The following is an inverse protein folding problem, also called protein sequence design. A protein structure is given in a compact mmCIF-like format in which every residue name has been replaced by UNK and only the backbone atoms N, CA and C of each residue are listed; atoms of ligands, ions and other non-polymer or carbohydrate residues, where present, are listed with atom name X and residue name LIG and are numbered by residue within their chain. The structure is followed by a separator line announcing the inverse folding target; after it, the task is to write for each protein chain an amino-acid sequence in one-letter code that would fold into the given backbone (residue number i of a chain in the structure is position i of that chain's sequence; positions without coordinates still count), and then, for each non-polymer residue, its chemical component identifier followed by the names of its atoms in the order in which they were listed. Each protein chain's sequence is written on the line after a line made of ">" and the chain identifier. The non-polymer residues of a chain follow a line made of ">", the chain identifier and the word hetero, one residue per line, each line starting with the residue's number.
data_IF_828384789036
#
_entry.id   IF_828384789036
#
_cell.length_a   1.000
_cell.length_b   1.000
_cell.length_c   1.000
_cell.angle_alpha   90.00
_cell.angle_beta   90.00
_cell.angle_gamma   90.00
#
_symmetry.space_group_name_H-M   'P 1'
#
loop_
_entity.id
_entity.type
_entity.pdbx_description
1 polymer ?
#
# COMPACT_ATOMS: atom_id res chain seq x y z
N UNK A 1 -7.46 -30.17 -17.67
CA UNK A 1 -7.01 -29.02 -15.78
C UNK A 1 -7.86 -27.65 -16.14
N UNK A 2 -8.33 -26.85 -15.28
CA UNK A 2 -9.09 -25.91 -15.53
C UNK A 2 -8.86 -24.91 -15.24
N UNK A 3 -8.86 -23.44 -15.57
CA UNK A 3 -7.59 -21.82 -15.73
C UNK A 3 -7.32 -21.62 -14.37
N UNK A 4 -8.24 -21.78 -13.42
CA UNK A 4 -8.00 -21.40 -11.85
C UNK A 4 -6.85 -22.49 -11.00
N UNK A 5 -6.57 -24.50 -11.83
CA UNK A 5 -5.61 -25.04 -11.47
C UNK A 5 -4.35 -24.85 -12.20
N UNK A 6 -4.40 -24.00 -13.38
CA UNK A 6 -3.19 -23.39 -14.25
C UNK A 6 -2.77 -22.18 -13.58
N UNK A 7 -3.04 -21.11 -12.93
CA UNK A 7 -3.26 -20.36 -12.34
C UNK A 7 -2.38 -20.45 -10.77
N UNK A 8 -2.80 -21.15 -10.29
CA UNK A 8 -2.15 -21.84 -8.76
C UNK A 8 -0.50 -22.43 -9.23
N UNK A 9 -0.90 -22.98 -10.28
CA UNK A 9 0.56 -22.99 -10.69
C UNK A 9 1.89 -21.97 -10.55
N UNK A 10 1.47 -20.91 -11.13
CA UNK A 10 2.18 -19.54 -10.52
C UNK A 10 2.32 -18.64 -9.26
N UNK A 11 1.63 -19.05 -8.58
CA UNK A 11 1.51 -18.96 -6.93
C UNK A 11 2.06 -19.87 -5.53
N UNK A 12 1.85 -19.69 -4.93
CA UNK A 12 2.25 -20.50 -3.55
C UNK A 12 2.61 -21.72 -3.62
N UNK A 13 1.46 -22.74 -4.46
CA UNK A 13 1.50 -24.25 -4.73
C UNK A 13 2.45 -24.30 -5.99
N UNK A 14 2.47 -24.28 -6.98
CA UNK A 14 3.41 -24.35 -8.04
C UNK A 14 4.85 -23.57 -7.76
N UNK A 15 5.00 -22.98 -6.91
CA UNK A 15 6.47 -22.69 -6.88
C UNK A 15 7.81 -23.40 -6.08
N UNK A 16 8.82 -23.55 -6.30
CA UNK A 16 9.80 -24.39 -5.61
C UNK A 16 9.58 -23.59 -3.97
N UNK A 17 10.12 -25.04 -2.91
CA UNK A 17 9.76 -24.73 -1.54
C UNK A 17 10.89 -23.26 -1.17
N UNK A 18 11.65 -22.91 -1.68
CA UNK A 18 12.54 -21.64 -1.56
C UNK A 18 12.00 -20.70 -1.22
N UNK A 19 11.57 -20.19 -2.57
CA UNK A 19 10.10 -19.27 -2.98
C UNK A 19 8.86 -18.97 -1.92
N UNK A 20 8.34 -20.46 -1.64
CA UNK A 20 7.35 -20.46 -1.17
C UNK A 20 7.82 -20.02 0.05
N UNK A 21 8.82 -20.74 0.83
CA UNK A 21 9.17 -19.91 2.18
C UNK A 21 9.63 -18.69 1.85
N UNK A 22 10.11 -17.82 1.60
CA UNK A 22 10.41 -16.55 1.37
C UNK A 22 9.05 -16.07 1.56
N UNK A 23 7.98 -16.37 0.55
CA UNK A 23 6.88 -15.22 0.57
C UNK A 23 6.07 -15.30 1.82
N UNK A 24 6.28 -17.03 2.55
CA UNK A 24 5.68 -17.00 4.33
C UNK A 24 6.22 -16.22 4.81
N UNK A 25 7.50 -16.38 4.81
CA UNK A 25 8.70 -14.93 5.70
C UNK A 25 8.18 -13.56 5.36
N UNK A 26 7.93 -12.95 4.52
CA UNK A 26 7.17 -11.76 3.59
C UNK A 26 5.82 -11.49 3.81
N UNK A 27 5.36 -12.98 4.00
CA UNK A 27 3.82 -12.77 4.76
C UNK A 27 3.53 -11.90 6.19
N UNK A 28 4.57 -13.11 6.94
CA UNK A 28 5.01 -12.55 8.22
C UNK A 28 5.60 -11.22 8.63
N UNK A 29 6.43 -10.97 7.41
CA UNK A 29 7.12 -9.41 7.99
C UNK A 29 6.19 -8.14 7.67
N UNK A 30 5.02 -8.44 6.66
CA UNK A 30 4.47 -7.38 6.47
C UNK A 30 3.58 -7.38 8.16
N UNK A 31 2.73 -8.10 8.59
CA UNK A 31 1.59 -8.71 9.67
C UNK A 31 2.69 -7.90 10.81
N UNK A 32 4.09 -8.37 10.79
CA UNK A 32 4.69 -7.34 12.08
C UNK A 32 4.86 -6.15 11.70
N UNK A 33 5.48 -5.87 10.50
CA UNK A 33 6.07 -4.47 10.49
C UNK A 33 5.10 -3.87 10.61
N UNK A 34 3.30 -4.06 10.26
CA UNK A 34 2.23 -2.80 10.44
C UNK A 34 2.13 -2.78 11.70
N UNK A 35 2.17 -3.57 12.91
CA UNK A 35 1.63 -3.68 14.02
C UNK A 35 3.23 -2.98 14.75
N UNK A 36 3.75 -2.53 13.81
CA UNK A 36 4.85 -1.39 14.45
C UNK A 36 3.74 0.28 14.96
N UNK A 37 3.10 0.38 13.47
CA UNK A 37 2.77 1.90 13.42
C UNK A 37 1.81 2.12 14.83
N UNK A 38 0.98 0.75 15.43
CA UNK A 38 0.46 1.20 16.51
C UNK A 38 1.51 1.91 18.17
N UNK A 39 2.51 1.14 17.88
CA UNK A 39 4.09 1.75 18.98
C UNK A 39 3.74 3.22 18.57
N UNK A 40 4.02 3.30 17.13
CA UNK A 40 4.34 5.15 17.11
C UNK A 40 2.88 6.01 16.35
N UNK A 41 2.15 5.51 16.87
CA UNK A 41 0.58 7.15 16.57
C UNK A 41 0.34 7.40 17.70
N UNK A 42 1.24 8.13 18.48
CA UNK A 42 1.27 9.05 19.79
C UNK A 42 2.43 10.14 19.05
N UNK A 43 2.04 11.06 19.74
CA UNK A 43 2.42 12.48 19.65
C UNK A 43 4.24 12.64 19.88
N UNK A 44 4.87 13.38 20.59
CA UNK A 44 4.63 14.99 19.85
C UNK A 44 4.78 15.65 18.56
N UNK A 45 3.78 16.45 18.18
CA UNK A 45 3.87 17.17 17.15
C UNK A 45 4.96 17.72 16.88
N UNK A 46 5.82 17.42 15.50
CA UNK A 46 7.12 18.29 15.09
C UNK A 46 6.97 18.92 14.24
N UNK A 47 6.36 18.64 13.15
CA UNK A 47 6.11 19.59 11.52
C UNK A 47 5.07 19.84 11.09
N UNK A 48 4.43 20.87 10.55
CA UNK A 48 3.26 20.74 9.88
C UNK A 48 3.16 21.08 8.60
N UNK A 49 2.70 20.50 7.77
CA UNK A 49 2.75 20.40 6.01
C UNK A 49 1.27 21.01 5.63
N UNK A 50 0.88 22.22 6.06
CA UNK A 50 -0.28 22.40 5.53
C UNK A 50 0.12 23.34 4.84
N UNK A 51 -0.71 23.31 3.31
CA UNK A 51 -0.44 24.58 2.44
C UNK A 51 -2.03 25.35 2.20
N UNK A 52 -1.85 26.49 1.60
CA UNK A 52 -3.23 27.14 1.33
C UNK A 52 -4.07 26.53 0.19
N UNK A 53 -3.76 25.19 -0.43
CA UNK A 53 -4.55 24.62 -1.22
C UNK A 53 -5.18 23.55 -0.37
N UNK A 54 -4.63 23.28 1.21
CA UNK A 54 -5.34 22.24 1.57
C UNK A 54 -6.61 22.94 2.37
N UNK A 55 -6.96 24.23 2.61
CA UNK A 55 -7.74 25.02 3.27
C UNK A 55 -8.88 25.19 2.26
N UNK A 56 -8.45 24.80 0.48
CA UNK A 56 -9.51 25.08 -0.19
C UNK A 56 -9.85 23.63 -0.71
N UNK A 57 -9.72 22.58 -0.01
CA UNK A 57 -10.60 21.12 -0.06
C UNK A 57 -11.54 20.66 1.53
N UNK A 58 -13.05 20.95 0.97
CA UNK A 58 -13.96 20.90 2.33
C UNK A 58 -13.77 19.60 2.75
N UNK A 59 -13.69 19.15 3.78
CA UNK A 59 -14.35 17.81 4.57
C UNK A 59 -15.76 17.23 3.14
N UNK A 60 -15.29 15.92 2.67
CA UNK A 60 -16.68 15.29 1.58
C UNK A 60 -16.66 13.83 2.14
N UNK A 61 -18.08 13.22 3.20
CA UNK A 61 -17.65 12.49 3.69
C UNK A 61 -18.35 11.04 2.58
N UNK A 62 -18.45 11.25 1.88
CA UNK A 62 -19.29 10.02 0.65
C UNK A 62 -17.57 9.42 0.62
N UNK A 63 -16.36 10.19 0.94
CA UNK A 63 -14.83 9.87 0.35
C UNK A 63 -14.48 8.66 1.54
N UNK A 64 -15.37 8.53 2.79
CA UNK A 64 -15.17 7.69 3.93
C UNK A 64 -15.25 6.05 3.32
N UNK A 65 -15.80 5.68 2.43
CA UNK A 65 -15.94 4.29 1.55
C UNK A 65 -14.78 4.32 1.19
N UNK A 66 -14.34 4.51 0.27
CA UNK A 66 -12.65 4.51 -0.41
C UNK A 66 -11.66 4.30 0.70
N UNK A 67 -11.54 4.91 1.65
CA UNK A 67 -10.59 5.12 2.62
C UNK A 67 -10.74 4.28 3.73
N UNK A 68 -11.89 3.60 4.01
CA UNK A 68 -12.15 2.82 4.57
C UNK A 68 -11.75 0.81 4.28
N UNK A 69 -11.34 1.35 3.13
CA UNK A 69 -11.50 0.31 1.84
C UNK A 69 -10.12 -0.72 1.62
N UNK A 70 -9.06 0.70 1.92
CA UNK A 70 -7.55 0.10 2.05
C UNK A 70 -7.82 -0.94 2.38
N UNK A 71 -7.90 -1.32 4.00
CA UNK A 71 -7.39 -2.56 4.70
C UNK A 71 -7.88 -4.11 4.03
N UNK A 72 -9.44 -3.75 3.77
CA UNK A 72 -9.39 -5.17 2.53
C UNK A 72 -8.97 -5.40 1.13
N UNK A 73 -8.68 -4.50 0.76
CA UNK A 73 -8.21 -4.30 -0.65
C UNK A 73 -6.91 -4.53 -0.14
N UNK A 74 -5.97 -4.30 0.88
CA UNK A 74 -4.30 -4.62 0.91
C UNK A 74 -4.67 -6.12 1.43
N UNK A 75 -5.32 -6.55 2.02
CA UNK A 75 -5.46 -8.02 2.40
C UNK A 75 -6.19 -8.94 1.27
N UNK A 76 -6.77 -8.59 0.45
CA UNK A 76 -7.60 -9.55 -0.80
C UNK A 76 -6.12 -9.58 -1.88
N UNK A 77 -5.76 -7.97 -2.37
CA UNK A 77 -4.64 -7.94 -3.40
C UNK A 77 -3.51 -8.68 -2.51
N UNK A 78 -3.29 -9.26 -1.68
CA UNK A 78 -2.01 -10.52 -1.12
C UNK A 78 -1.96 -10.94 -1.14
N UNK A 79 -3.57 -11.50 -0.89
CA UNK A 79 -3.72 -13.14 -1.30
C UNK A 79 -3.48 -13.51 -2.43
N UNK A 80 -4.60 -12.27 -3.37
CA UNK A 80 -4.18 -13.23 -4.52
C UNK A 80 -3.02 -13.00 -5.70
N UNK A 81 -2.13 -12.04 -4.77
CA UNK A 81 -0.48 -12.41 -5.57
C UNK A 81 0.09 -13.37 -4.97
N UNK A 82 -0.72 -14.22 -3.87
CA UNK A 82 0.50 -15.11 -2.94
C UNK A 82 -0.01 -16.19 -3.34
N UNK A 83 -1.19 -16.47 -3.79
CA UNK A 83 -2.10 -17.88 -4.49
C UNK A 83 -1.56 -17.86 -6.13
N UNK A 84 -1.45 -16.67 -6.64
CA UNK A 84 -1.61 -16.99 -8.28
C UNK A 84 -0.30 -16.30 -8.56
N UNK A 85 0.63 -15.18 -8.25
CA UNK A 85 1.66 -14.86 -8.48
C UNK A 85 2.68 -14.44 -7.82
N UNK A 86 3.04 -15.90 -7.24
CA UNK A 86 4.33 -15.12 -6.17
C UNK A 86 5.52 -14.58 -6.19
N UNK A 87 5.87 -14.50 -7.61
CA UNK A 87 7.00 -13.37 -7.61
C UNK A 87 6.64 -11.73 -7.22
N UNK A 88 4.88 -11.66 -7.94
CA UNK A 88 4.54 -10.25 -7.73
C UNK A 88 3.96 -10.10 -6.81
N UNK A 89 3.72 -10.86 -5.48
CA UNK A 89 3.92 -11.13 -3.90
C UNK A 89 5.04 -10.66 -3.77
N UNK A 90 5.85 -11.61 -3.88
CA UNK A 90 7.26 -11.03 -2.86
C UNK A 90 7.68 -9.66 -3.35
N UNK A 91 7.65 -9.39 -4.69
CA UNK A 91 7.79 -7.82 -5.17
C UNK A 91 7.28 -6.79 -4.31
N UNK A 92 5.87 -6.96 -4.22
CA UNK A 92 4.77 -6.21 -3.67
C UNK A 92 4.99 -5.98 -2.15
N UNK A 93 5.26 -7.19 -1.41
CA UNK A 93 5.61 -7.45 0.07
C UNK A 93 6.92 -6.77 0.26
N UNK A 94 8.40 -6.55 -0.22
CA UNK A 94 9.24 -5.97 -0.34
C UNK A 94 9.17 -4.76 -0.32
N UNK A 95 8.64 -4.30 -1.16
CA UNK A 95 8.55 -2.53 -1.73
C UNK A 95 7.24 -1.97 -0.61
N UNK A 96 6.24 -2.60 0.12
CA UNK A 96 5.49 -2.06 1.09
C UNK A 96 6.35 -2.12 2.60
N UNK A 97 7.35 -3.18 3.16
CA UNK A 97 7.93 -3.25 3.58
C UNK A 97 8.97 -1.97 3.79
N UNK A 98 9.68 -1.95 2.86
CA UNK A 98 10.26 -0.76 2.54
C UNK A 98 9.94 0.70 2.65
N UNK A 99 8.40 0.81 2.29
CA UNK A 99 7.64 2.03 2.65
C UNK A 99 7.10 2.10 4.12
N UNK A 100 7.08 0.97 4.62
CA UNK A 100 6.97 1.29 6.08
C UNK A 100 8.07 1.77 6.93
N UNK A 101 9.05 1.25 6.45
CA UNK A 101 10.21 1.26 7.10
C UNK A 101 10.76 2.89 7.01
N UNK A 102 10.74 3.38 5.90
CA UNK A 102 10.73 5.03 4.94
C UNK A 102 10.21 5.67 5.80
N UNK A 103 8.69 5.40 5.88
CA UNK A 103 7.75 5.89 6.42
C UNK A 103 7.77 6.28 8.26
N UNK A 104 8.21 5.14 8.98
CA UNK A 104 8.87 4.89 10.53
C UNK A 104 9.83 5.63 10.82
N UNK A 105 11.15 6.13 9.49
CA UNK A 105 11.69 7.02 10.06
C UNK A 105 11.04 8.12 10.11
N UNK A 106 10.08 8.86 9.67
CA UNK A 106 9.88 10.52 9.56
C UNK A 106 8.81 10.52 10.68
N UNK A 107 7.88 8.82 11.00
CA UNK A 107 7.34 9.28 11.91
C UNK A 107 8.09 9.43 13.35
N UNK A 108 9.30 9.22 13.51
CA UNK A 108 10.33 8.81 14.42
C UNK A 108 10.80 10.26 14.69
N UNK A 109 11.24 10.79 13.42
CA UNK A 109 12.20 12.04 13.54
C UNK A 109 11.60 13.31 13.01
N UNK A 110 10.57 13.05 12.15
CA UNK A 110 10.05 13.98 11.54
C UNK A 110 8.11 14.36 11.60
N UNK A 111 7.63 13.76 12.33
CA UNK A 111 6.56 13.49 12.75
C UNK A 111 4.98 14.49 12.37
N UNK A 112 4.58 14.54 11.40
CA UNK A 112 3.53 15.36 10.64
C UNK A 112 2.26 15.52 11.17
N UNK A 113 1.30 16.70 11.61
CA UNK A 113 0.36 16.83 12.11
C UNK A 113 -0.71 17.13 11.17
N UNK A 114 -2.49 16.25 10.90
CA UNK A 114 -3.48 17.03 11.03
C UNK A 114 -4.09 17.50 11.53
N UNK A 115 -4.40 19.04 11.18
CA UNK A 115 -5.36 19.84 12.09
C UNK A 115 -6.52 19.38 11.02
N UNK A 116 -7.73 18.83 11.82
CA UNK A 116 -8.92 18.27 12.00
C UNK A 116 -9.94 18.70 12.13
N UNK A 117 -10.91 18.90 11.09
CA UNK A 117 -12.35 20.02 11.76
C UNK A 117 -13.29 19.30 12.70
N UNK A 118 -13.78 20.11 13.24
CA UNK A 118 -15.03 19.44 14.31
C UNK A 118 -15.92 18.73 13.32
N UNK A 119 -16.12 17.21 13.89
CA UNK A 119 -17.31 17.16 13.25
C UNK A 119 -18.58 17.02 13.68
N UNK A 120 -19.43 17.63 12.80
CA UNK A 120 -20.89 18.33 13.15
C UNK A 120 -22.15 16.81 12.44
N UNK A 121 -23.34 16.56 13.08
CA UNK A 121 -24.30 16.19 12.94
C UNK A 121 -23.97 14.66 13.12
N UNK A 122 -24.86 13.29 13.07
CA UNK A 122 -25.40 12.03 13.36
C UNK A 122 -25.29 11.29 12.10
N UNK A 123 -25.40 11.17 10.94
CA UNK A 123 -25.05 10.85 9.79
C UNK A 123 -24.48 9.93 9.46
N UNK A 124 -24.78 8.36 8.90
CA UNK A 124 -23.59 6.93 8.68
C UNK A 124 -22.42 7.62 8.24
N UNK A 125 -21.91 8.36 7.51
CA UNK A 125 -20.96 8.64 6.96
C UNK A 125 -20.32 9.65 7.84
N UNK A 126 -20.90 10.45 8.44
CA UNK A 126 -19.82 11.20 9.99
C UNK A 126 -19.96 10.07 11.05
N UNK A 127 -20.52 9.32 11.09
CA UNK A 127 -19.96 8.44 12.11
C UNK A 127 -19.12 7.34 11.90
N UNK A 128 -18.94 7.29 10.63
CA UNK A 128 -17.49 6.44 9.95
C UNK A 128 -16.23 6.83 9.99
N UNK A 129 -16.01 8.42 10.22
CA UNK A 129 -15.00 9.36 10.12
C UNK A 129 -14.76 9.46 11.38
N UNK A 130 -15.99 9.74 12.30
CA UNK A 130 -15.70 9.68 13.70
C UNK A 130 -14.91 8.16 13.94
N UNK A 131 -15.48 7.20 13.50
CA UNK A 131 -14.35 5.87 14.17
C UNK A 131 -12.74 6.00 13.31
N UNK A 132 -12.62 6.56 12.20
CA UNK A 132 -11.41 6.51 11.62
C UNK A 132 -10.63 7.40 12.42
N UNK A 133 -11.21 8.34 12.92
CA UNK A 133 -10.67 9.57 13.56
C UNK A 133 -10.12 9.33 15.27
N UNK A 134 -10.89 7.93 15.90
CA UNK A 134 -11.05 7.30 17.15
C UNK A 134 -10.04 6.55 16.98
N UNK A 135 -9.93 5.75 16.12
CA UNK A 135 -8.75 4.52 15.53
C UNK A 135 -7.36 4.92 15.22
N UNK A 136 -7.55 6.22 14.49
CA UNK A 136 -6.40 6.94 13.88
C UNK A 136 -5.38 8.12 14.38
N UNK A 137 -4.59 8.40 15.27
CA UNK A 137 -4.60 9.34 15.89
C UNK A 137 -3.89 10.70 14.55
N UNK A 138 -4.22 11.77 14.75
CA UNK A 138 -3.71 13.22 14.29
C UNK A 138 -2.43 12.98 13.89
N UNK A 139 -1.60 12.15 13.87
CA UNK A 139 0.18 12.01 13.98
C UNK A 139 0.14 11.14 12.82
N UNK A 140 1.66 11.49 12.21
CA UNK A 140 2.77 10.14 11.33
C UNK A 140 1.39 10.34 10.22
N UNK A 141 1.09 12.02 9.51
CA UNK A 141 0.69 11.94 8.21
C UNK A 141 1.89 11.82 7.43
N UNK A 142 2.92 12.32 7.59
CA UNK A 142 4.10 11.97 6.14
C UNK A 142 4.84 11.15 6.70
N UNK A 143 5.50 10.68 5.12
CA UNK A 143 4.18 10.16 4.14
C UNK A 143 3.38 9.58 4.27
N UNK A 144 2.32 9.36 3.62
CA UNK A 144 1.23 8.55 3.88
C UNK A 144 1.42 7.38 3.46
N UNK A 145 1.01 6.46 4.61
CA UNK A 145 1.10 5.24 4.10
C UNK A 145 -0.07 4.91 3.13
N UNK A 146 -1.32 5.24 4.06
CA UNK A 146 -2.75 5.09 3.16
C UNK A 146 -2.02 5.15 1.23
N UNK A 147 -1.63 6.42 1.09
CA UNK A 147 -1.43 6.66 -0.11
C UNK A 147 0.08 5.37 -1.09
N UNK A 148 0.84 5.35 0.21
CA UNK A 148 1.77 4.45 -0.10
C UNK A 148 1.75 2.99 -0.80
N UNK A 149 0.77 2.59 0.24
CA UNK A 149 0.39 0.78 0.39
C UNK A 149 -0.63 0.68 -0.89
N UNK A 150 -1.36 1.55 -0.96
CA UNK A 150 -3.18 1.41 -2.25
C UNK A 150 -1.95 1.41 -3.47
N UNK A 151 -1.22 2.16 -3.48
CA UNK A 151 -0.37 2.97 -4.78
C UNK A 151 0.22 2.00 -5.43
N UNK A 152 1.36 1.14 -4.19
CA UNK A 152 2.46 0.21 -4.46
C UNK A 152 1.70 -1.42 -5.23
N UNK A 153 0.23 -1.23 -4.66
CA UNK A 153 -0.96 -2.30 -4.89
C UNK A 153 -1.62 -2.18 -6.24
N UNK A 154 -1.49 -1.40 -6.78
CA UNK A 154 -1.78 -0.38 -7.77
C UNK A 154 -1.05 -0.55 -9.16
N UNK A 155 0.03 -0.04 -8.94
CA UNK A 155 1.24 -0.15 -10.15
C UNK A 155 1.52 -1.97 -10.24
N UNK A 156 1.92 -3.04 -8.93
CA UNK A 156 1.82 -3.69 -9.55
C UNK A 156 0.56 -4.54 -10.02
N UNK A 157 -0.69 -4.30 -10.01
CA UNK A 157 -1.98 -5.02 -10.48
C UNK A 157 -1.35 -4.27 -12.05
N UNK A 158 -1.12 -3.16 -12.26
CA UNK A 158 -1.17 -2.40 -14.12
C UNK A 158 0.30 -3.58 -14.19
N UNK A 159 1.27 -4.34 -13.50
CA UNK A 159 2.19 -4.93 -14.35
C UNK A 159 1.22 -6.49 -14.63
N UNK A 160 1.07 -7.20 -13.47
CA UNK A 160 -0.22 -8.31 -13.91
C UNK A 160 -0.69 -8.20 -15.11
N UNK A 161 -1.84 -7.22 -15.45
CA UNK A 161 -2.49 -7.31 -16.39
C UNK A 161 -3.17 -5.98 -16.36
N UNK A 162 -2.66 -5.40 -17.48
CA UNK A 162 -3.31 -3.81 -17.41
C UNK A 162 -5.27 -3.82 -17.79
N UNK A 163 -5.18 -4.80 -18.29
CA UNK A 163 -7.20 -5.26 -18.16
C UNK A 163 -7.92 -4.81 -17.02
N UNK A 164 -7.32 -5.64 -15.74
CA UNK A 164 -7.43 -5.55 -14.21
C UNK A 164 -6.78 -4.73 -13.28
N UNK A 165 -5.66 -4.13 -13.99
CA UNK A 165 -4.87 -3.18 -13.39
C UNK A 165 -5.60 -1.86 -13.65
N UNK A 166 -6.26 -1.38 -15.19
CA UNK A 166 -6.61 -0.12 -14.74
C UNK A 166 -7.66 0.28 -14.17
N UNK A 167 -8.89 -1.19 -14.11
CA UNK A 167 -10.14 -0.45 -12.67
C UNK A 167 -9.46 -0.47 -11.74
N UNK A 168 -8.33 -0.83 -11.24
CA UNK A 168 -8.14 -1.32 -9.54
C UNK A 168 -7.63 0.06 -9.52
N UNK A 169 -6.65 0.87 -10.70
CA UNK A 169 -5.80 2.20 -10.34
C UNK A 169 -6.67 3.39 -10.49
N UNK A 170 -7.94 2.83 -11.17
CA UNK A 170 -8.88 4.24 -10.72
C UNK A 170 -9.63 3.70 -9.53
N UNK A 171 -9.66 2.58 -8.90
CA UNK A 171 -10.12 3.00 -6.77
C UNK A 171 -8.74 3.12 -6.30
N UNK A 172 -7.67 2.58 -6.61
CA UNK A 172 -6.59 3.45 -6.07
C UNK A 172 -6.68 4.98 -5.81
N UNK A 173 -6.91 5.18 -7.57
CA UNK A 173 -6.80 6.71 -7.57
C UNK A 173 -8.20 7.67 -6.05
N UNK A 174 -8.94 6.86 -5.81
CA UNK A 174 -10.34 7.22 -5.42
C UNK A 174 -10.05 7.36 -3.55
N UNK A 175 -8.89 5.97 -3.91
CA UNK A 175 -7.88 5.48 -1.82
C UNK A 175 -7.10 7.11 -2.02
N UNK A 176 -6.73 7.40 -2.50
CA UNK A 176 -5.72 8.32 -2.57
C UNK A 176 -6.43 9.76 -2.41
N UNK A 177 -7.34 10.18 -3.17
CA UNK A 177 -8.04 11.61 -2.63
C UNK A 177 -8.89 10.92 -1.55
N UNK A 178 -8.99 9.97 -1.28
CA UNK A 178 -10.22 10.15 0.00
C UNK A 178 -9.14 10.93 1.41
N UNK A 179 -7.85 10.50 0.88
CA UNK A 179 -6.95 10.15 2.44
C UNK A 179 -6.70 12.32 2.52
N UNK A 180 -7.10 13.10 1.55
CA UNK A 180 -7.21 14.66 1.61
C UNK A 180 -8.76 14.78 2.07
N UNK A 181 -9.62 14.26 1.18
CA UNK A 181 -11.29 14.88 1.33
C UNK A 181 -11.39 14.12 3.16
N UNK A 182 -11.60 13.31 3.57
CA UNK A 182 -11.58 12.85 4.76
C UNK A 182 -10.92 13.52 5.74
N UNK A 183 -10.25 14.19 5.47
CA UNK A 183 -9.29 15.22 6.50
C UNK A 183 -8.18 14.60 7.15
N UNK A 184 -7.46 13.29 6.42
CA UNK A 184 -6.51 12.31 7.27
C UNK A 184 -5.24 12.87 6.87
N UNK A 185 -4.82 13.50 5.62
CA UNK A 185 -4.00 14.17 5.20
C UNK A 185 -3.67 15.19 4.35
N UNK A 186 -2.62 16.05 4.78
CA UNK A 186 -2.20 17.21 3.78
C UNK A 186 -1.73 16.59 2.44
N UNK A 187 -2.07 17.58 1.29
CA UNK A 187 -1.47 16.94 -0.12
C UNK A 187 -0.25 16.75 -0.47
N UNK A 188 0.85 17.65 0.67
CA UNK A 188 2.50 17.39 0.80
C UNK A 188 2.32 15.59 0.99
N UNK A 189 1.67 15.19 2.28
CA UNK A 189 1.45 13.78 2.85
C UNK A 189 1.50 12.83 1.49
N UNK A 190 0.60 13.10 0.43
CA UNK A 190 0.10 12.50 -0.28
C UNK A 190 0.91 12.30 -1.23
N UNK A 191 2.06 13.28 -1.67
CA UNK A 191 3.14 13.69 -2.53
C UNK A 191 4.10 12.66 -2.20
N UNK A 192 4.21 13.02 -0.88
CA UNK A 192 5.45 12.54 -0.82
C UNK A 192 5.38 10.53 -0.53
N UNK A 193 4.14 10.58 -0.19
CA UNK A 193 3.62 8.72 -0.24
C UNK A 193 3.48 8.24 -1.53
N UNK A 194 2.91 9.38 -2.51
CA UNK A 194 3.03 8.65 -3.93
C UNK A 194 4.38 8.62 -4.75
N UNK A 195 5.40 9.60 -4.30
CA UNK A 195 6.94 9.57 -4.46
C UNK A 195 7.77 8.34 -4.03
N UNK A 196 7.01 7.81 -2.59
CA UNK A 196 7.81 6.34 -2.11
C UNK A 196 7.30 5.70 -2.47
N UNK A 197 5.75 5.38 -2.67
CA UNK A 197 5.43 4.16 -3.66
C UNK A 197 5.82 4.06 -5.19
N UNK A 198 6.26 4.88 -6.16
CA UNK A 198 7.00 4.73 -6.93
C UNK A 198 8.28 4.75 -7.22
N UNK A 199 9.17 5.11 -6.24
CA UNK A 199 10.62 4.40 -5.93
C UNK A 199 10.92 2.96 -5.41
N UNK A 200 10.08 2.48 -4.50
CA UNK A 200 10.30 1.67 -3.77
C UNK A 200 9.87 0.58 -5.17
N UNK A 201 8.59 0.48 -6.13
CA UNK A 201 7.78 -0.44 -6.62
C UNK A 201 8.82 -0.36 -7.68
N UNK A 202 9.49 0.62 -8.26
CA UNK A 202 10.19 0.43 -9.73
C UNK A 202 11.40 -0.24 -9.08
N UNK A 203 12.13 0.10 -8.00
CA UNK A 203 14.00 -0.59 -7.43
C UNK A 203 12.91 -2.05 -7.38
N UNK A 204 12.16 -2.66 -6.50
CA UNK A 204 11.84 -4.18 -6.87
C UNK A 204 11.50 -4.77 -7.92
N UNK A 205 10.41 -3.99 -8.49
CA UNK A 205 10.24 -4.70 -10.18
C UNK A 205 11.15 -5.08 -10.86
N UNK A 206 11.74 -3.87 -10.79
CA UNK A 206 13.20 -4.20 -12.00
C UNK A 206 13.87 -5.36 -11.13
N UNK A 207 14.28 -5.10 -10.04
CA UNK A 207 14.97 -6.67 -9.33
C UNK A 207 14.71 -7.97 -10.07
N UNK A 208 12.89 -8.19 -9.53
CA UNK A 208 12.31 -9.27 -10.12
C UNK A 208 12.28 -9.69 -11.72
N UNK A 209 12.21 -8.56 -11.95
CA UNK A 209 12.07 -8.34 -13.80
C UNK A 209 13.27 -9.06 -14.41
N UNK A 210 14.27 -8.64 -14.03
CA UNK A 210 15.43 -8.70 -14.49
C UNK A 210 16.30 -10.44 -14.05
N UNK A 211 15.80 -10.68 -12.97
CA UNK A 211 15.70 -12.19 -12.61
C UNK A 211 15.25 -13.10 -13.79
N UNK A 212 13.85 -12.56 -14.08
CA UNK A 212 13.35 -13.50 -15.43
C UNK A 212 14.26 -13.88 -16.35
N UNK A 213 14.54 -12.23 -17.10
CA UNK A 213 15.65 -12.10 -18.41
C UNK A 213 16.88 -13.10 -17.86
N UNK A 214 17.37 -13.35 -16.80
CA UNK A 214 18.33 -14.39 -16.67
C UNK A 214 18.52 -15.47 -16.36
N UNK A 215 16.76 -15.89 -16.21
CA UNK A 215 16.95 -17.21 -16.71
C UNK A 215 16.42 -17.37 -17.86
N UNK A 216 15.18 -17.01 -18.58
CA UNK A 216 15.38 -17.20 -19.69
C UNK A 216 16.26 -17.20 -20.49
N UNK A 217 17.31 -16.86 -20.18
CA UNK A 217 18.39 -16.70 -21.36
C UNK A 217 19.89 -17.66 -21.37
N UNK A 218 19.39 -18.19 -19.67
CA UNK A 218 20.46 -19.69 -19.32
C UNK A 218 20.22 -20.61 -20.60
N UNK A 219 21.45 -20.75 -21.53
CA UNK A 219 21.01 -22.12 -22.35
C UNK A 219 21.09 -23.25 -21.51
N UNK A 220 20.67 -24.16 -21.81
CA UNK A 220 20.53 -25.72 -21.69
C UNK A 220 21.94 -26.61 -22.03
N UNK A 221 22.69 -26.03 -21.25
CA UNK A 221 24.04 -27.18 -21.08
C UNK A 221 23.98 -27.30 -19.51
N UNK A 222 23.83 -28.55 -20.10
CA UNK A 222 23.76 -30.08 -19.46
C UNK A 222 22.50 -31.18 -20.06
N UNK A 223 22.80 -31.82 -20.72
CA UNK A 223 22.00 -33.08 -21.51
C UNK A 223 22.76 -34.02 -22.38
N UNK A 224 24.06 -34.07 -22.54
CA UNK A 224 25.10 -34.20 -23.57
C UNK A 224 25.28 -35.84 -22.48
#
# INVERSE_FOLDING_TARGET
>A
MNWITAQLKHGIFGTGWTNAGVSILLAIGIYLTNKIYAILNHGPNVIFLRSPIDDLIPLFPPFVIPYVSLEPFVYATLILFLLFRTRIFQSAALSMIAAWFVSYAFYIFLQSYMDRPTLTGNDPLIQMIREVYAGDNAYNCFPSLHTSLSTILGIHWLRVDKRVGTPIAIWVTLIVLSTVFVKQHYIADVIGGLALAFSVSWFFLNRFASRQALVAHTPSIVAG
#
